data_IF_773982106285
#
_entry.id   IF_773982106285
#
_cell.length_a   1.000
_cell.length_b   1.000
_cell.length_c   1.000
_cell.angle_alpha   90.00
_cell.angle_beta   90.00
_cell.angle_gamma   90.00
#
_symmetry.space_group_name_H-M   'P 1'
#
loop_
_entity.id
_entity.type
_entity.pdbx_description
1 polymer ?
#
# COMPACT_ATOMS: atom_id res chain seq x y z
N UNK A 1 -34.23 -11.76 -5.77
CA UNK A 1 -32.97 -12.75 -5.48
C UNK A 1 -31.50 -11.55 -5.33
N UNK A 2 -31.47 -11.62 -3.85
CA UNK A 2 -29.88 -11.02 -3.08
C UNK A 2 -28.68 -10.63 -4.24
N UNK A 3 -28.40 -9.32 -4.26
CA UNK A 3 -27.18 -9.49 -4.73
C UNK A 3 -25.94 -9.65 -3.82
N UNK A 4 -25.55 -10.67 -4.21
CA UNK A 4 -24.62 -11.67 -3.37
C UNK A 4 -23.37 -10.34 -4.18
N UNK A 5 -23.20 -9.07 -3.39
CA UNK A 5 -21.72 -8.59 -3.37
C UNK A 5 -20.73 -8.71 -2.65
N UNK A 6 -20.36 -10.36 -3.91
CA UNK A 6 -18.60 -10.87 -3.26
C UNK A 6 -17.77 -9.63 -2.72
N UNK A 7 -17.14 -9.58 -1.17
CA UNK A 7 -16.28 -8.59 -0.89
C UNK A 7 -15.09 -9.14 -2.16
N UNK A 8 -14.37 -8.11 -2.63
CA UNK A 8 -13.04 -8.07 -3.45
C UNK A 8 -12.09 -9.49 -2.41
N UNK A 9 -11.77 -10.14 -3.34
CA UNK A 9 -10.74 -11.33 -2.92
C UNK A 9 -9.58 -10.91 -1.51
N UNK A 10 -9.58 -9.62 -1.71
CA UNK A 10 -8.66 -9.13 -1.04
C UNK A 10 -9.42 -8.62 0.65
N UNK A 11 -10.41 -9.40 1.06
CA UNK A 11 -11.13 -8.47 2.17
C UNK A 11 -10.51 -8.77 3.78
N UNK A 12 -9.93 -10.24 3.31
CA UNK A 12 -9.60 -10.66 4.30
C UNK A 12 -7.98 -10.21 5.40
N UNK A 13 -7.56 -9.15 4.66
CA UNK A 13 -6.41 -8.77 4.80
C UNK A 13 -6.92 -7.69 6.35
N UNK A 14 -6.29 -7.69 7.51
CA UNK A 14 -6.73 -6.48 8.38
C UNK A 14 -6.26 -5.39 7.99
N UNK A 15 -7.13 -4.17 7.87
CA UNK A 15 -6.86 -2.63 7.12
C UNK A 15 -7.20 -1.67 8.06
N UNK A 16 -6.55 -0.82 8.45
CA UNK A 16 -6.83 0.32 9.20
C UNK A 16 -7.35 1.76 8.04
N UNK A 17 -8.51 2.00 8.33
CA UNK A 17 -9.39 3.10 7.92
C UNK A 17 -8.47 4.78 7.40
N UNK A 18 -8.32 4.89 6.25
CA UNK A 18 -7.35 5.92 5.95
C UNK A 18 -9.08 6.85 5.52
N UNK A 19 -8.59 7.75 5.01
CA UNK A 19 -9.66 9.25 3.75
C UNK A 19 -9.26 8.55 2.73
N UNK A 20 -10.51 8.53 1.77
CA UNK A 20 -10.93 8.55 0.50
C UNK A 20 -9.60 9.27 -0.43
N UNK A 21 -10.18 10.55 0.29
CA UNK A 21 -9.64 11.00 -0.27
C UNK A 21 -8.02 10.93 -0.71
N UNK A 22 -7.35 10.52 -0.08
CA UNK A 22 -5.60 9.81 -0.21
C UNK A 22 -5.60 8.98 -0.77
N UNK A 23 -5.87 8.01 -0.82
CA UNK A 23 -5.88 6.67 -0.65
C UNK A 23 -6.55 5.63 -2.33
N UNK A 24 -7.98 6.75 -2.76
CA UNK A 24 -8.66 6.05 -3.52
C UNK A 24 -9.89 5.14 -2.85
N UNK A 25 -9.33 4.22 -2.04
CA UNK A 25 -10.23 2.77 -1.78
C UNK A 25 -10.37 3.08 -0.01
N UNK A 26 -9.38 4.10 0.31
CA UNK A 26 -9.74 4.59 1.59
C UNK A 26 -9.55 3.57 2.97
N UNK A 27 -8.76 2.47 3.14
CA UNK A 27 -7.88 1.64 3.37
C UNK A 27 -6.02 1.16 3.45
N UNK A 28 -5.87 1.42 4.26
CA UNK A 28 -4.07 0.99 4.33
C UNK A 28 -3.85 -0.36 5.08
N UNK A 29 -3.77 -1.48 3.99
CA UNK A 29 -3.33 -2.97 4.37
C UNK A 29 -2.07 -3.03 5.57
N UNK A 30 -2.59 -3.76 6.52
CA UNK A 30 -1.44 -4.05 7.72
C UNK A 30 0.03 -4.32 7.03
N UNK A 31 -0.01 -5.23 5.75
CA UNK A 31 1.52 -5.06 5.33
C UNK A 31 2.12 -3.45 5.00
N UNK A 32 1.63 -3.05 4.07
CA UNK A 32 1.98 -1.53 3.94
C UNK A 32 2.39 -1.21 5.13
N UNK A 33 1.60 -1.27 6.27
CA UNK A 33 2.03 -0.88 7.66
C UNK A 33 3.52 -1.39 8.27
N UNK A 34 3.30 -2.36 8.15
CA UNK A 34 4.77 -3.14 8.37
C UNK A 34 5.59 -2.94 7.02
N UNK A 35 5.78 -2.50 6.53
CA UNK A 35 6.71 -2.24 5.18
C UNK A 35 7.28 -1.01 5.35
N UNK A 36 6.71 0.20 5.97
CA UNK A 36 6.88 1.57 6.56
C UNK A 36 6.85 1.61 7.82
N UNK A 37 7.15 0.68 8.60
CA UNK A 37 7.83 0.86 9.90
C UNK A 37 8.84 -0.01 9.94
N UNK A 38 9.47 -0.93 9.40
CA UNK A 38 10.73 -1.52 8.68
C UNK A 38 11.45 -0.59 8.53
N UNK A 39 11.01 -0.17 7.54
CA UNK A 39 11.87 1.31 6.60
C UNK A 39 12.48 2.02 7.59
N UNK A 40 11.64 2.69 8.48
CA UNK A 40 11.17 3.76 9.73
C UNK A 40 12.33 3.28 10.60
N UNK A 41 12.28 2.05 10.47
CA UNK A 41 13.43 1.23 11.73
C UNK A 41 14.69 1.49 11.57
N UNK A 42 14.82 0.91 10.20
CA UNK A 42 16.26 0.97 9.63
C UNK A 42 16.70 2.44 8.99
N UNK A 43 16.27 3.24 9.10
CA UNK A 43 16.38 4.95 9.16
C UNK A 43 16.76 5.44 10.59
N UNK A 44 16.28 5.31 11.28
CA UNK A 44 16.61 5.31 12.86
C UNK A 44 17.68 4.79 13.45
N UNK A 45 18.22 3.74 12.71
CA UNK A 45 19.20 3.10 13.45
C UNK A 45 20.31 3.30 12.78
N UNK A 46 20.24 4.24 11.18
CA UNK A 46 21.12 4.68 10.50
C UNK A 46 21.85 5.81 11.17
N UNK A 47 20.65 6.70 11.68
CA UNK A 47 20.95 7.99 11.96
C UNK A 47 21.06 7.96 13.96
N UNK A 48 21.40 6.72 13.87
CA UNK A 48 21.43 6.81 15.65
C UNK A 48 22.76 6.93 16.07
N UNK A 49 22.78 7.56 17.39
CA UNK A 49 24.36 7.58 17.47
C UNK A 49 25.26 6.87 18.89
N UNK A 50 23.79 5.92 19.48
CA UNK A 50 23.80 4.80 19.94
C UNK A 50 24.63 3.57 19.83
N UNK A 51 25.92 3.31 20.28
CA UNK A 51 26.77 2.23 20.04
C UNK A 51 26.21 0.97 20.00
N UNK A 52 25.19 0.49 20.94
CA UNK A 52 24.67 -0.61 20.45
C UNK A 52 23.59 -0.78 19.53
N UNK A 53 22.95 0.31 18.82
CA UNK A 53 22.07 0.32 17.75
C UNK A 53 23.24 0.55 16.42
N UNK A 54 24.23 0.65 16.75
CA UNK A 54 25.33 0.76 15.67
C UNK A 54 25.41 -0.51 15.12
N UNK A 55 26.09 -0.99 16.40
CA UNK A 55 26.26 -3.00 16.34
C UNK A 55 24.87 -3.58 15.72
N UNK A 56 23.39 -3.05 15.61
CA UNK A 56 22.93 -3.87 15.58
C UNK A 56 22.59 -3.40 13.84
N UNK A 57 22.67 -2.49 13.32
CA UNK A 57 23.01 -1.79 12.27
C UNK A 57 23.93 -2.30 11.19
N UNK A 58 24.92 -2.64 12.10
CA UNK A 58 26.11 -3.65 11.42
C UNK A 58 25.58 -4.69 10.80
N UNK A 59 24.81 -5.76 11.75
CA UNK A 59 24.62 -6.99 11.46
C UNK A 59 23.41 -7.03 10.33
N UNK A 60 22.85 -5.96 9.55
CA UNK A 60 22.37 -5.72 8.54
C UNK A 60 20.80 -6.90 8.51
N UNK A 61 20.23 -6.56 9.36
CA UNK A 61 18.68 -7.13 10.09
C UNK A 61 18.01 -7.37 9.01
N UNK A 62 18.06 -5.54 8.60
CA UNK A 62 16.88 -5.02 8.11
C UNK A 62 17.49 -4.21 7.41
N UNK A 63 17.34 -4.95 6.05
CA UNK A 63 17.97 -4.76 4.51
C UNK A 63 16.85 -4.37 3.77
N UNK A 64 16.52 -2.75 3.68
CA UNK A 64 15.53 -2.15 2.66
C UNK A 64 16.50 -1.14 2.00
N UNK A 65 15.72 -1.11 0.46
CA UNK A 65 16.32 -0.78 -0.89
C UNK A 65 15.75 0.95 -0.59
N UNK A 66 14.87 1.65 -0.10
CA UNK A 66 14.21 3.04 -0.37
C UNK A 66 13.85 3.53 1.48
N UNK A 67 13.61 4.77 0.85
CA UNK A 67 13.34 5.18 2.20
C UNK A 67 11.96 5.15 2.90
N UNK A 68 11.10 5.06 4.05
CA UNK A 68 9.97 5.30 4.14
C UNK A 68 9.05 6.23 3.37
N UNK A 69 9.49 7.31 3.22
CA UNK A 69 9.15 8.52 2.30
C UNK A 69 9.13 8.33 1.14
N UNK A 70 9.81 7.61 0.33
CA UNK A 70 10.31 6.81 -0.81
C UNK A 70 8.43 6.10 -1.17
N UNK A 71 8.77 4.49 -0.30
CA UNK A 71 8.39 3.48 0.12
C UNK A 71 6.38 4.01 -0.21
N UNK A 72 6.39 5.00 0.78
CA UNK A 72 5.09 5.65 0.79
C UNK A 72 4.54 6.17 -0.20
N UNK A 73 5.54 7.09 -0.66
CA UNK A 73 4.93 7.73 -2.10
C UNK A 73 4.74 6.63 -3.19
N UNK A 74 5.72 5.82 -3.22
CA UNK A 74 5.26 5.11 -4.48
C UNK A 74 4.05 3.96 -4.34
N UNK A 75 3.74 3.62 -2.86
CA UNK A 75 2.64 2.93 -2.77
C UNK A 75 1.43 3.79 -2.67
N UNK A 76 0.84 4.97 -2.40
CA UNK A 76 0.15 5.58 -2.67
C UNK A 76 -0.27 6.10 -4.04
N UNK A 77 0.92 6.07 -5.44
CA UNK A 77 1.05 6.26 -6.32
C UNK A 77 0.33 5.16 -6.84
N UNK A 78 0.78 4.02 -6.56
CA UNK A 78 0.56 2.95 -7.08
C UNK A 78 -1.01 2.56 -6.99
N UNK A 79 -1.51 2.74 -5.58
CA UNK A 79 -3.04 2.52 -5.12
C UNK A 79 -3.61 3.86 -5.99
N UNK A 80 -3.64 4.87 -6.05
CA UNK A 80 -4.61 5.63 -6.53
C UNK A 80 -4.32 5.11 -8.36
N UNK A 81 -3.54 5.03 -9.35
CA UNK A 81 -3.27 4.16 -10.35
C UNK A 81 -4.32 3.17 -10.79
N UNK A 82 -4.39 1.93 -9.51
CA UNK A 82 -4.93 1.35 -9.54
C UNK A 82 -6.51 0.93 -9.37
N UNK A 83 -6.65 1.94 -8.34
CA UNK A 83 -8.11 2.46 -8.28
C UNK A 83 -9.01 3.13 -9.61
N UNK A 84 -7.98 4.16 -10.07
CA UNK A 84 -8.34 4.66 -11.66
C UNK A 84 -8.40 3.50 -12.82
N UNK A 85 -7.61 2.55 -12.71
CA UNK A 85 -7.90 1.47 -13.66
C UNK A 85 -9.13 0.73 -13.35
N UNK A 86 -9.41 0.41 -12.11
CA UNK A 86 -10.76 -0.23 -12.08
C UNK A 86 -12.12 0.85 -12.15
N UNK A 87 -11.76 1.91 -12.23
CA UNK A 87 -13.10 2.43 -12.45
C UNK A 87 -13.36 2.66 -14.14
N UNK A 88 -12.45 2.64 -14.65
CA UNK A 88 -12.52 2.55 -16.34
C UNK A 88 -13.26 1.57 -16.78
N UNK A 89 -14.41 1.12 -17.29
CA UNK A 89 -15.59 0.21 -17.84
C UNK A 89 -14.40 -0.59 -19.14
N UNK A 90 -14.05 -2.02 -18.40
CA UNK A 90 -13.46 -3.02 -19.72
C UNK A 90 -14.21 -2.43 -20.45
N UNK A 91 -13.71 -2.26 -22.34
CA UNK A 91 -14.04 -1.58 -22.99
C UNK A 91 -14.74 -2.12 -23.97
N UNK A 92 -14.38 -3.63 -23.46
CA UNK A 92 -15.39 -4.85 -23.74
C UNK A 92 -17.10 -4.98 -23.53
N UNK A 93 -17.53 -4.63 -22.19
CA UNK A 93 -18.80 -4.36 -22.07
C UNK A 93 -19.79 -3.08 -22.25
N UNK A 94 -18.66 -1.79 -22.30
CA UNK A 94 -19.36 -0.82 -22.36
C UNK A 94 -19.76 -0.61 -23.90
N UNK A 95 -18.98 -1.66 -25.11
CA UNK A 95 -19.28 -1.31 -26.63
C UNK A 95 -20.38 -1.95 -26.84
N UNK A 96 -20.83 -3.20 -25.99
CA UNK A 96 -21.42 -3.85 -25.85
C UNK A 96 -23.19 -3.28 -25.55
N UNK A 97 -22.97 -2.55 -24.40
CA UNK A 97 -24.34 -1.84 -24.29
C UNK A 97 -24.56 -0.18 -24.83
N UNK A 98 -24.04 0.00 -25.87
CA UNK A 98 -24.57 1.50 -26.76
C UNK A 98 -24.30 1.03 -28.42
N UNK A 99 -24.52 -0.08 -28.86
CA UNK A 99 -24.85 -0.43 -30.18
C UNK A 99 -26.44 -1.16 -30.53
N UNK A 100 -27.34 -0.48 -29.56
CA UNK A 100 -28.90 -0.47 -30.09
C UNK A 100 -28.95 1.31 -29.91
#
# INVERSE_FOLDING_TARGET
TTMNHALPPCSDIDRFHLPYNIVGHGMLGVHQTVEEEKRALEEYLKDSEEDALELIAHESLLNTRETKLVYKKDQMKNRKETWQSLQKPSSSLWKAKNQL
#
